data_IF_872502910590
#
_entry.id   IF_872502910590
#
_cell.length_a   1.000
_cell.length_b   1.000
_cell.length_c   1.000
_cell.angle_alpha   90.00
_cell.angle_beta   90.00
_cell.angle_gamma   90.00
#
_symmetry.space_group_name_H-M   'P 1'
#
loop_
_entity.id
_entity.type
_entity.pdbx_description
1 polymer ?
#
# COMPACT_ATOMS: atom_id res chain seq x y z
N UNK A 1 19.66 15.86 -24.87
CA UNK A 1 19.15 15.46 -23.00
C UNK A 1 18.26 16.47 -22.67
N UNK A 2 18.01 17.94 -23.31
CA UNK A 2 17.28 18.66 -22.82
C UNK A 2 15.68 18.07 -23.39
N UNK A 3 15.70 18.18 -24.56
CA UNK A 3 14.37 18.42 -25.38
C UNK A 3 13.72 16.71 -25.25
N UNK A 4 14.36 15.95 -24.97
CA UNK A 4 13.51 14.70 -24.60
C UNK A 4 12.77 14.71 -22.98
N UNK A 5 13.35 15.80 -22.05
CA UNK A 5 12.61 15.71 -20.59
C UNK A 5 11.83 16.89 -20.58
N UNK A 6 11.31 17.79 -21.21
CA UNK A 6 10.53 18.60 -21.89
C UNK A 6 9.12 18.02 -22.50
N UNK A 7 9.45 17.19 -23.26
CA UNK A 7 8.35 16.52 -23.91
C UNK A 7 7.83 15.42 -22.83
N UNK A 8 8.45 14.57 -21.91
CA UNK A 8 7.83 13.82 -21.02
C UNK A 8 7.11 14.67 -20.26
N UNK A 9 7.58 15.87 -19.83
CA UNK A 9 6.48 16.74 -18.70
C UNK A 9 5.47 17.12 -19.26
N UNK A 10 5.68 17.55 -20.87
CA UNK A 10 3.86 18.11 -21.75
C UNK A 10 3.47 16.62 -21.58
N UNK A 11 3.73 15.86 -22.14
CA UNK A 11 2.80 14.40 -21.51
C UNK A 11 2.22 13.79 -20.26
N UNK A 12 2.77 14.01 -19.36
CA UNK A 12 2.58 14.14 -17.98
C UNK A 12 1.48 15.09 -18.02
N UNK A 13 1.88 16.35 -18.06
CA UNK A 13 0.62 17.59 -18.05
C UNK A 13 -0.63 17.44 -18.88
N UNK A 14 -0.58 17.06 -19.53
CA UNK A 14 -1.72 16.81 -20.71
C UNK A 14 -2.58 15.85 -19.41
N UNK A 15 -2.35 14.61 -19.37
CA UNK A 15 -2.51 13.40 -18.83
C UNK A 15 -3.20 13.93 -16.94
N UNK A 16 -3.02 14.96 -16.76
CA UNK A 16 -3.23 15.49 -15.37
C UNK A 16 -4.30 15.99 -15.46
N UNK A 17 -5.03 16.88 -16.71
CA UNK A 17 -6.46 16.98 -17.05
C UNK A 17 -7.37 16.19 -16.52
N UNK A 18 -7.35 15.25 -16.00
CA UNK A 18 -8.28 13.30 -16.22
C UNK A 18 -8.02 13.13 -14.52
N UNK A 19 -7.40 13.72 -13.51
CA UNK A 19 -7.27 13.98 -12.57
C UNK A 19 -8.20 13.78 -11.86
N UNK A 20 -9.21 14.99 -11.73
CA UNK A 20 -10.58 15.18 -11.47
C UNK A 20 -11.58 13.94 -11.53
N UNK A 21 -11.04 13.19 -12.89
CA UNK A 21 -12.26 12.63 -13.40
C UNK A 21 -11.98 11.09 -12.69
N UNK A 22 -10.54 10.90 -12.20
CA UNK A 22 -9.90 9.44 -11.70
C UNK A 22 -10.79 9.77 -10.56
N UNK A 23 -10.76 10.83 -9.83
CA UNK A 23 -10.77 11.16 -8.24
C UNK A 23 -12.47 10.86 -7.90
N UNK A 24 -13.10 10.98 -9.23
CA UNK A 24 -14.38 10.96 -9.27
C UNK A 24 -14.69 9.49 -9.77
N UNK A 25 -13.85 8.67 -10.28
CA UNK A 25 -14.11 7.36 -10.14
C UNK A 25 -13.79 6.62 -8.86
N UNK A 26 -13.01 6.92 -8.10
CA UNK A 26 -12.33 6.44 -6.75
C UNK A 26 -13.52 6.78 -6.02
N UNK A 27 -14.46 8.08 -5.91
CA UNK A 27 -15.19 8.63 -4.99
C UNK A 27 -16.76 7.50 -5.18
N UNK A 28 -16.94 7.16 -6.99
CA UNK A 28 -18.00 5.82 -6.94
C UNK A 28 -17.16 4.56 -6.51
N UNK A 29 -16.32 4.37 -5.89
CA UNK A 29 -16.14 3.15 -5.42
C UNK A 29 -15.28 2.37 -6.77
N UNK A 30 -14.50 2.66 -7.84
CA UNK A 30 -13.99 2.44 -8.79
C UNK A 30 -12.30 2.13 -8.38
N UNK A 31 -11.60 1.30 -8.93
CA UNK A 31 -10.20 1.01 -8.39
C UNK A 31 -9.46 1.39 -10.21
N UNK A 32 -8.53 2.67 -10.16
CA UNK A 32 -7.94 3.24 -11.22
C UNK A 32 -6.43 2.21 -11.12
N UNK A 33 -6.64 1.55 -12.75
CA UNK A 33 -5.26 1.08 -12.90
C UNK A 33 -4.30 1.55 -14.49
N UNK A 34 -3.32 2.02 -13.99
CA UNK A 34 -2.38 3.00 -14.82
C UNK A 34 -2.05 1.83 -15.44
N UNK A 35 -1.19 1.64 -16.93
CA UNK A 35 -0.35 1.32 -17.63
C UNK A 35 -0.53 1.71 -18.86
N UNK A 36 1.32 1.43 -19.40
CA UNK A 36 1.61 2.15 -20.34
C UNK A 36 3.38 2.26 -20.25
N UNK A 37 4.11 2.34 -21.34
CA UNK A 37 5.69 2.56 -21.24
C UNK A 37 6.10 3.01 -20.54
N UNK A 38 7.52 2.73 -19.70
CA UNK A 38 7.78 4.08 -18.87
C UNK A 38 7.07 4.09 -17.44
N UNK A 39 8.47 4.43 -16.51
CA UNK A 39 7.75 5.13 -15.22
C UNK A 39 6.88 5.79 -15.35
N UNK A 40 6.00 5.44 -14.37
CA UNK A 40 4.67 6.24 -13.96
C UNK A 40 4.46 6.60 -12.76
N UNK A 41 5.86 6.50 -11.78
CA UNK A 41 6.41 6.76 -10.86
C UNK A 41 5.76 8.80 -10.60
N UNK A 42 6.18 9.32 -11.46
CA UNK A 42 6.31 11.04 -11.66
C UNK A 42 4.98 11.58 -11.93
N UNK A 43 3.70 10.77 -12.69
CA UNK A 43 2.46 10.91 -12.61
C UNK A 43 1.92 10.43 -11.66
N UNK A 44 1.94 9.32 -10.84
CA UNK A 44 1.38 9.15 -9.80
C UNK A 44 1.66 9.55 -8.53
N UNK A 45 3.14 10.50 -8.41
CA UNK A 45 3.67 11.33 -7.38
C UNK A 45 2.33 12.79 -7.58
N UNK A 46 2.37 13.26 -9.30
CA UNK A 46 1.27 14.32 -9.21
C UNK A 46 0.01 14.03 -8.63
N UNK A 47 -0.49 12.91 -9.34
CA UNK A 47 -2.05 12.86 -8.84
C UNK A 47 -2.24 13.02 -7.15
N UNK A 48 -1.09 11.76 -6.61
CA UNK A 48 -1.02 12.24 -4.80
C UNK A 48 -1.15 13.14 -4.33
N UNK A 49 -0.25 14.54 -4.95
CA UNK A 49 0.03 15.78 -4.74
C UNK A 49 -1.01 16.84 -4.54
N UNK A 50 -2.14 16.49 -5.73
CA UNK A 50 -2.77 17.91 -6.23
C UNK A 50 -4.00 17.15 -5.99
N UNK A 51 -4.25 15.73 -5.99
CA UNK A 51 -6.01 15.36 -5.74
C UNK A 51 -6.23 14.99 -4.47
N UNK A 52 -4.89 14.31 -4.29
CA UNK A 52 -5.05 13.12 -2.90
C UNK A 52 -4.68 13.58 -1.38
N UNK A 53 -4.06 14.76 -1.48
CA UNK A 53 -3.46 15.40 -0.42
C UNK A 53 -4.05 15.62 0.63
N UNK A 54 -5.28 15.98 0.24
CA UNK A 54 -6.41 16.11 1.32
C UNK A 54 -7.25 14.88 2.07
N UNK A 55 -6.89 13.45 1.46
CA UNK A 55 -7.00 12.62 1.82
C UNK A 55 -5.73 11.74 2.33
N UNK A 56 -6.21 10.53 3.86
CA UNK A 56 -5.28 9.83 4.28
C UNK A 56 -4.60 8.98 3.22
N UNK A 57 -4.01 9.23 2.53
CA UNK A 57 -3.16 8.25 2.12
C UNK A 57 -1.99 7.45 2.51
N UNK A 58 -1.51 6.18 2.21
CA UNK A 58 -0.29 5.69 2.06
C UNK A 58 0.33 4.93 0.91
N UNK A 59 1.75 5.59 0.36
CA UNK A 59 2.02 4.85 -1.05
C UNK A 59 2.55 3.43 -0.29
N UNK A 60 2.56 3.23 -1.47
CA UNK A 60 3.25 1.45 -1.17
C UNK A 60 4.01 1.56 -2.79
N UNK A 61 5.68 1.55 -2.20
CA UNK A 61 6.57 0.71 -3.51
C UNK A 61 6.92 -0.34 -3.60
N UNK A 62 5.76 -1.08 -4.32
CA UNK A 62 6.18 -2.73 -5.10
C UNK A 62 6.97 -2.85 -5.71
N UNK A 63 7.92 -2.04 -6.01
CA UNK A 63 9.07 -2.56 -7.11
C UNK A 63 10.39 -3.39 -5.88
N UNK A 64 10.05 -2.53 -4.32
CA UNK A 64 11.18 -3.01 -3.39
C UNK A 64 11.20 -4.25 -3.53
N UNK A 65 11.95 -5.57 -3.38
CA UNK A 65 11.98 -6.58 -3.00
C UNK A 65 11.77 -7.14 -1.19
N UNK A 66 11.92 -5.98 -0.74
CA UNK A 66 11.30 -6.26 0.66
C UNK A 66 9.67 -6.00 1.22
N UNK A 67 8.85 -5.41 0.17
CA UNK A 67 7.54 -5.32 0.52
C UNK A 67 6.94 -6.20 0.16
N UNK A 68 6.38 -7.12 1.61
CA UNK A 68 5.74 -8.17 1.71
C UNK A 68 4.42 -7.45 1.88
N UNK A 69 3.27 -8.66 1.62
CA UNK A 69 2.16 -8.70 2.57
C UNK A 69 1.76 -8.12 3.49
N UNK A 70 2.45 -8.66 4.70
CA UNK A 70 2.75 -8.38 5.72
C UNK A 70 2.84 -6.90 6.26
N UNK A 71 4.02 -6.39 5.46
CA UNK A 71 4.35 -5.21 5.82
C UNK A 71 3.26 -4.21 5.07
N UNK A 72 2.88 -4.29 4.25
CA UNK A 72 1.79 -3.58 3.86
C UNK A 72 0.45 -3.40 4.64
N UNK A 73 0.25 -4.83 5.32
CA UNK A 73 -1.05 -4.79 6.64
C UNK A 73 -0.79 -3.59 7.38
N UNK A 74 0.52 -4.04 8.15
CA UNK A 74 1.35 -3.68 9.06
C UNK A 74 1.60 -1.46 9.24
N UNK A 75 1.97 -1.59 7.92
CA UNK A 75 1.67 -0.23 7.86
C UNK A 75 0.02 0.57 7.50
N UNK A 76 -0.62 -0.31 6.96
CA UNK A 76 -1.98 0.14 7.21
C UNK A 76 -2.44 0.18 8.41
N UNK A 77 -2.41 -0.50 9.49
CA UNK A 77 -2.79 -0.67 10.78
C UNK A 77 -1.96 0.46 11.61
N UNK A 78 -0.60 0.62 11.66
CA UNK A 78 -0.13 1.50 12.18
C UNK A 78 -0.35 3.16 11.26
N UNK A 79 -0.53 3.46 10.32
CA UNK A 79 -0.78 4.69 9.33
C UNK A 79 -2.00 5.40 9.47
N UNK A 80 -3.01 4.64 9.56
CA UNK A 80 -4.23 4.61 9.39
C UNK A 80 -4.92 4.38 10.98
N UNK A 81 -4.00 4.18 12.03
CA UNK A 81 -4.56 4.17 13.65
C UNK A 81 -5.42 3.23 14.12
N UNK A 82 -5.82 1.97 13.48
CA UNK A 82 -6.69 1.71 13.08
C UNK A 82 -6.75 0.74 15.04
N UNK A 83 -7.58 0.86 15.66
CA UNK A 83 -7.90 0.82 16.77
C UNK A 83 -8.13 -0.64 17.03
N UNK A 84 -7.82 -1.33 18.16
CA UNK A 84 -8.37 -2.96 18.16
C UNK A 84 -7.75 -4.17 16.82
N UNK A 85 -6.82 -3.20 15.94
CA UNK A 85 -6.03 -4.60 14.90
C UNK A 85 -4.82 -5.11 15.47
N UNK A 86 -4.85 -5.80 16.50
CA UNK A 86 -3.39 -6.46 16.96
C UNK A 86 -3.18 -7.57 15.26
N UNK A 87 -1.96 -6.73 15.17
CA UNK A 87 -0.85 -7.63 14.27
C UNK A 87 -0.18 -8.68 15.15
N UNK A 88 -0.94 -9.28 15.23
CA UNK A 88 -0.25 -10.51 16.32
C UNK A 88 0.96 -11.11 15.35
N UNK A 89 2.28 -10.39 15.33
CA UNK A 89 3.39 -11.56 14.86
C UNK A 89 4.22 -11.42 15.79
N UNK A 90 4.85 -12.70 16.97
CA UNK A 90 5.63 -13.48 17.56
C UNK A 90 6.08 -14.72 16.69
N UNK A 91 7.10 -14.73 16.74
CA UNK A 91 7.32 -16.18 16.78
C UNK A 91 7.54 -16.98 18.05
N UNK A 92 7.40 -15.86 18.78
CA UNK A 92 7.55 -16.31 20.47
C UNK A 92 5.74 -16.57 20.71
N UNK A 93 4.81 -16.13 20.10
CA UNK A 93 3.71 -16.13 19.95
C UNK A 93 3.37 -17.44 19.77
N UNK A 94 3.35 -18.34 18.92
CA UNK A 94 3.69 -19.39 18.14
C UNK A 94 3.98 -20.49 18.89
N UNK A 95 5.48 -20.57 18.95
CA UNK A 95 6.18 -21.12 19.87
C UNK A 95 5.73 -21.46 21.32
N UNK A 96 4.70 -20.41 21.82
CA UNK A 96 4.35 -20.53 22.84
C UNK A 96 3.23 -21.21 23.12
N UNK A 97 2.26 -21.02 22.34
CA UNK A 97 0.92 -21.62 21.81
C UNK A 97 1.33 -22.90 21.57
N UNK A 98 2.44 -23.58 20.76
CA UNK A 98 2.71 -24.85 20.95
C UNK A 98 2.94 -25.69 21.78
N UNK A 99 4.06 -24.91 22.67
CA UNK A 99 4.33 -25.29 24.10
C UNK A 99 3.23 -25.89 25.00
N UNK A 100 2.81 -24.94 25.10
CA UNK A 100 1.40 -24.97 25.93
C UNK A 100 0.72 -26.40 25.73
N UNK A 101 0.38 -26.01 24.18
CA UNK A 101 -0.87 -27.29 23.55
C UNK A 101 0.24 -28.27 24.14
N UNK A 102 1.43 -28.42 24.00
CA UNK A 102 1.98 -29.99 24.02
C UNK A 102 1.98 -30.24 25.37
N UNK A 103 1.70 -29.14 26.21
CA UNK A 103 1.98 -29.33 28.01
C UNK A 103 0.78 -30.19 28.36
N UNK A 104 -0.38 -29.59 27.83
CA UNK A 104 -1.27 -29.79 28.10
C UNK A 104 -1.53 -31.21 27.55
N UNK A 105 -1.59 -31.97 26.45
CA UNK A 105 -1.24 -33.30 25.82
C UNK A 105 -0.62 -34.14 26.84
N UNK A 106 0.56 -33.99 27.41
CA UNK A 106 0.86 -35.02 28.30
C UNK A 106 0.65 -34.86 29.31
N UNK A 107 -0.70 -33.51 30.07
CA UNK A 107 -1.19 -33.72 31.23
C UNK A 107 -2.66 -34.50 31.50
N UNK A 108 -2.84 -34.62 30.05
CA UNK A 108 -4.10 -35.43 30.03
C UNK A 108 -3.79 -36.85 30.80
N UNK A 109 -4.59 -37.21 31.76
CA UNK A 109 -4.77 -38.84 32.36
C UNK A 109 -5.36 -39.67 31.63
N UNK A 110 -4.84 -40.61 31.59
CA UNK A 110 -5.79 -42.11 30.95
C UNK A 110 -6.14 -42.41 32.03
#
# INVERSE_FOLDING_TARGET
>A
DGELHLKDKKKIDDIRKDFPWWTYCLAAGFNVLVYGIGSKRALMSAFRNEELSRFRTLSIDGFREDVTTRSILANIVQYMQLKNCEVRFSILTVLHVHYALNIEFVRSPK
#
